data_IF_766424478173
#
_entry.id   IF_766424478173
#
_cell.length_a   1.000
_cell.length_b   1.000
_cell.length_c   1.000
_cell.angle_alpha   90.00
_cell.angle_beta   90.00
_cell.angle_gamma   90.00
#
_symmetry.space_group_name_H-M   'P 1'
#
loop_
_entity.id
_entity.type
_entity.pdbx_description
1 polymer ?
2 non-polymer ?
3 non-polymer ?
4 non-polymer ?
5 non-polymer ?
6 non-polymer ?
7 water ?
#
# COMPACT_ATOMS: atom_id res chain seq x y z
N UNK A 7 0.47 25.46 14.70
CA UNK A 7 -0.83 25.23 14.09
C UNK A 7 -1.10 23.76 13.78
N UNK A 8 -1.33 23.42 12.48
CA UNK A 8 -1.56 22.07 11.93
C UNK A 8 -0.40 21.13 12.31
N UNK A 9 0.69 21.73 12.79
CA UNK A 9 1.91 21.10 13.23
C UNK A 9 1.66 20.10 14.32
N UNK A 10 0.80 20.42 15.29
CA UNK A 10 0.48 19.55 16.42
C UNK A 10 -0.17 18.22 15.99
N UNK A 11 -0.65 18.17 14.73
CA UNK A 11 -1.24 16.99 14.09
C UNK A 11 -0.11 16.14 13.47
N UNK A 12 0.88 16.81 12.84
CA UNK A 12 2.00 16.16 12.19
C UNK A 12 3.05 15.65 13.18
N UNK A 13 3.45 16.47 14.17
CA UNK A 13 4.46 16.17 15.20
C UNK A 13 4.40 14.73 15.77
N UNK A 14 3.24 14.17 16.22
CA UNK A 14 3.25 12.80 16.79
C UNK A 14 3.75 11.72 15.83
N UNK A 15 3.35 11.80 14.53
CA UNK A 15 3.74 10.87 13.47
C UNK A 15 5.26 10.85 13.19
N UNK A 16 6.00 11.90 13.63
CA UNK A 16 7.45 12.09 13.47
C UNK A 16 8.27 11.55 14.66
N UNK A 17 7.63 10.77 15.57
CA UNK A 17 8.26 10.17 16.74
C UNK A 17 9.46 9.25 16.42
N UNK A 18 9.41 8.56 15.25
CA UNK A 18 10.44 7.65 14.72
C UNK A 18 11.79 8.31 14.31
N UNK A 19 11.81 9.66 14.24
CA UNK A 19 12.98 10.45 13.86
C UNK A 19 13.75 10.96 15.07
N UNK A 20 15.07 11.11 14.91
CA UNK A 20 15.96 11.61 15.93
C UNK A 20 15.60 13.06 16.21
N UNK A 21 15.79 13.59 17.44
CA UNK A 21 15.43 14.99 17.71
C UNK A 21 15.91 16.02 16.69
N UNK A 22 17.16 15.87 16.18
CA UNK A 22 17.78 16.76 15.19
C UNK A 22 17.03 16.69 13.87
N UNK A 23 16.54 15.50 13.54
CA UNK A 23 15.77 15.25 12.33
C UNK A 23 14.42 15.91 12.47
N UNK A 24 13.78 15.81 13.65
CA UNK A 24 12.48 16.43 13.87
C UNK A 24 12.58 17.95 13.77
N UNK A 25 13.66 18.52 14.32
CA UNK A 25 13.87 19.97 14.24
C UNK A 25 13.95 20.41 12.78
N UNK A 26 14.59 19.58 11.90
CA UNK A 26 14.71 19.85 10.45
C UNK A 26 13.32 19.93 9.84
N UNK A 27 12.46 18.92 10.15
CA UNK A 27 11.08 18.82 9.67
C UNK A 27 10.25 20.05 10.14
N UNK A 28 10.41 20.50 11.43
CA UNK A 28 9.73 21.69 11.97
C UNK A 28 10.20 22.94 11.24
N UNK A 29 11.53 23.06 11.03
CA UNK A 29 12.11 24.18 10.31
C UNK A 29 11.62 24.22 8.88
N UNK A 30 11.33 23.04 8.29
CA UNK A 30 10.75 22.89 6.95
C UNK A 30 9.28 23.33 6.95
N UNK A 31 8.47 22.86 7.93
CA UNK A 31 7.06 23.23 8.07
C UNK A 31 6.93 24.73 8.31
N UNK A 32 7.79 25.30 9.19
CA UNK A 32 7.78 26.71 9.51
C UNK A 32 8.10 27.57 8.28
N UNK A 33 8.99 27.04 7.42
CA UNK A 33 9.34 27.70 6.18
C UNK A 33 8.20 27.58 5.18
N UNK A 34 7.61 26.37 5.02
CA UNK A 34 6.46 26.13 4.12
C UNK A 34 5.31 27.02 4.54
N UNK A 35 4.93 27.00 5.83
CA UNK A 35 3.85 27.85 6.35
C UNK A 35 4.09 29.35 6.09
N UNK A 36 5.35 29.82 6.17
CA UNK A 36 5.72 31.18 5.83
C UNK A 36 5.61 31.41 4.31
N UNK A 37 6.06 30.43 3.47
CA UNK A 37 6.02 30.50 2.01
C UNK A 37 4.61 30.41 1.44
N UNK A 38 3.74 29.55 2.00
CA UNK A 38 2.35 29.33 1.57
C UNK A 38 1.35 30.15 2.34
N UNK A 39 1.82 31.21 3.01
CA UNK A 39 0.97 32.11 3.77
C UNK A 39 0.11 32.93 2.81
N UNK A 40 -1.19 32.87 3.05
CA UNK A 40 -2.20 33.59 2.27
C UNK A 40 -2.66 32.89 1.01
N UNK A 41 -2.06 31.74 0.70
CA UNK A 41 -2.40 30.94 -0.47
C UNK A 41 -3.52 29.99 -0.11
N UNK A 42 -4.42 29.75 -1.09
CA UNK A 42 -5.52 28.82 -0.96
C UNK A 42 -5.47 27.73 -2.02
N UNK A 43 -6.12 26.60 -1.73
CA UNK A 43 -6.22 25.50 -2.67
C UNK A 43 -7.53 25.72 -3.48
N UNK A 44 -7.92 24.75 -4.37
CA UNK A 44 -9.18 24.84 -5.12
C UNK A 44 -10.31 24.79 -4.06
N UNK A 45 -10.16 23.90 -3.05
CA UNK A 45 -11.03 23.88 -1.87
C UNK A 45 -10.59 25.12 -1.08
N UNK A 46 -11.54 25.85 -0.50
CA UNK A 46 -11.26 27.08 0.25
C UNK A 46 -10.15 27.04 1.29
N UNK A 47 -9.71 25.82 1.63
CA UNK A 47 -8.66 25.46 2.58
C UNK A 47 -7.32 26.17 2.30
N UNK A 48 -6.56 26.60 3.35
CA UNK A 48 -5.23 27.20 3.11
C UNK A 48 -4.28 26.19 2.51
N UNK A 49 -3.38 26.64 1.61
CA UNK A 49 -2.47 25.75 0.90
C UNK A 49 -1.65 24.87 1.82
N UNK A 50 -1.11 25.41 2.93
CA UNK A 50 -0.30 24.60 3.86
C UNK A 50 -0.95 23.24 4.23
N UNK A 51 -2.30 23.11 4.22
CA UNK A 51 -2.91 21.85 4.61
C UNK A 51 -2.41 20.70 3.71
N UNK A 52 -2.21 21.00 2.40
CA UNK A 52 -1.72 20.06 1.39
C UNK A 52 -0.29 19.60 1.73
N UNK A 53 0.78 20.44 1.74
CA UNK A 53 2.11 19.92 2.08
C UNK A 53 2.20 19.20 3.45
N UNK A 54 1.35 19.58 4.45
CA UNK A 54 1.31 18.90 5.77
C UNK A 54 0.75 17.49 5.56
N UNK A 55 -0.39 17.36 4.84
CA UNK A 55 -1.02 16.07 4.54
C UNK A 55 -0.16 15.14 3.71
N UNK A 56 0.72 15.69 2.86
CA UNK A 56 1.68 14.94 2.06
C UNK A 56 2.81 14.44 3.02
N UNK A 57 3.30 15.34 3.92
CA UNK A 57 4.31 15.03 4.93
C UNK A 57 3.78 14.00 5.88
N UNK A 58 2.45 14.00 6.14
CA UNK A 58 1.78 12.99 6.98
C UNK A 58 1.84 11.62 6.31
N UNK A 59 1.54 11.56 4.99
CA UNK A 59 1.55 10.32 4.20
C UNK A 59 2.93 9.67 4.21
N UNK A 60 3.98 10.50 4.02
CA UNK A 60 5.38 10.08 4.03
C UNK A 60 5.79 9.63 5.45
N UNK A 61 5.40 10.39 6.51
CA UNK A 61 5.71 10.05 7.90
C UNK A 61 5.04 8.73 8.36
N UNK A 62 3.89 8.40 7.77
CA UNK A 62 3.19 7.17 8.05
C UNK A 62 3.97 5.98 7.50
N UNK A 63 4.73 6.26 6.43
CA UNK A 63 5.57 5.27 5.75
C UNK A 63 6.97 5.24 6.36
N UNK A 64 7.17 6.00 7.42
CA UNK A 64 8.43 6.14 8.13
C UNK A 64 9.58 6.55 7.20
N UNK A 65 9.30 7.52 6.32
CA UNK A 65 10.25 8.04 5.34
C UNK A 65 11.36 8.87 5.98
N UNK A 66 12.45 8.99 5.19
CA UNK A 66 13.67 9.75 5.39
C UNK A 66 13.34 11.17 5.84
N UNK A 67 14.14 11.74 6.79
CA UNK A 67 13.93 13.11 7.31
C UNK A 67 13.88 14.16 6.22
N UNK A 68 14.82 14.09 5.27
CA UNK A 68 14.89 14.99 4.12
C UNK A 68 13.67 14.79 3.21
N UNK A 69 13.15 13.52 3.12
CA UNK A 69 11.97 13.18 2.33
C UNK A 69 10.73 13.78 2.95
N UNK A 70 10.55 13.67 4.28
CA UNK A 70 9.37 14.25 4.93
C UNK A 70 9.41 15.76 4.74
N UNK A 71 10.57 16.39 5.04
CA UNK A 71 10.85 17.83 4.90
C UNK A 71 10.58 18.30 3.47
N UNK A 72 11.07 17.54 2.45
CA UNK A 72 10.85 17.81 1.03
C UNK A 72 9.35 17.73 0.67
N UNK A 73 8.58 16.94 1.40
CA UNK A 73 7.13 16.83 1.26
C UNK A 73 6.45 18.11 1.74
N UNK A 74 7.00 18.77 2.76
CA UNK A 74 6.46 20.06 3.23
C UNK A 74 6.83 21.20 2.24
N UNK A 75 7.98 21.06 1.57
CA UNK A 75 8.46 22.11 0.66
C UNK A 75 8.23 21.86 -0.84
N UNK A 76 7.73 20.68 -1.26
CA UNK A 76 7.55 20.25 -2.66
C UNK A 76 6.87 21.25 -3.57
N UNK A 77 6.16 22.28 -3.03
CA UNK A 77 5.48 23.27 -3.85
C UNK A 77 6.07 24.67 -3.71
N UNK A 78 7.03 24.87 -2.77
CA UNK A 78 7.65 26.17 -2.50
C UNK A 78 8.49 26.72 -3.67
N UNK A 79 8.44 26.09 -4.85
CA UNK A 79 9.20 26.60 -5.98
C UNK A 79 8.30 27.04 -7.15
N UNK A 80 7.16 26.35 -7.36
CA UNK A 80 6.25 26.68 -8.46
C UNK A 80 5.57 28.00 -8.19
N UNK A 81 5.93 29.01 -9.05
CA UNK A 81 5.51 30.42 -9.09
C UNK A 81 5.59 31.09 -7.72
N UNK A 82 6.40 30.50 -6.84
CA UNK A 82 6.65 30.95 -5.47
C UNK A 82 7.95 31.73 -5.48
N UNK A 83 8.01 32.77 -4.63
CA UNK A 83 9.16 33.63 -4.46
C UNK A 83 10.29 32.99 -3.69
N UNK A 84 10.45 31.64 -3.80
CA UNK A 84 11.52 30.88 -3.16
C UNK A 84 12.48 30.41 -4.23
N UNK A 85 13.77 30.69 -4.01
CA UNK A 85 14.83 30.35 -4.92
C UNK A 85 15.38 28.99 -4.53
N UNK A 86 15.74 28.10 -5.50
CA UNK A 86 16.27 26.77 -5.12
C UNK A 86 17.55 26.83 -4.30
N UNK A 87 18.28 27.93 -4.43
CA UNK A 87 19.53 28.17 -3.70
C UNK A 87 19.30 28.28 -2.16
N UNK A 88 18.15 28.89 -1.77
CA UNK A 88 17.72 29.05 -0.38
C UNK A 88 17.44 27.66 0.26
N UNK A 89 16.76 26.75 -0.47
CA UNK A 89 16.46 25.40 0.01
C UNK A 89 17.73 24.61 0.25
N UNK A 90 18.77 24.80 -0.61
CA UNK A 90 20.07 24.12 -0.48
C UNK A 90 20.84 24.67 0.72
N UNK A 91 20.71 25.99 0.95
CA UNK A 91 21.36 26.71 2.04
C UNK A 91 20.77 26.28 3.39
N UNK A 92 19.45 26.10 3.44
CA UNK A 92 18.75 25.84 4.67
C UNK A 92 18.51 24.37 4.98
N UNK A 93 18.12 23.58 3.98
CA UNK A 93 17.79 22.19 4.22
C UNK A 93 18.71 21.16 3.53
N UNK A 94 19.73 21.66 2.84
CA UNK A 94 20.71 20.82 2.17
C UNK A 94 20.47 20.58 0.69
N UNK A 95 21.40 19.86 0.02
CA UNK A 95 21.20 19.61 -1.42
C UNK A 95 20.17 18.52 -1.69
N UNK A 96 20.06 17.50 -0.79
CA UNK A 96 19.11 16.39 -0.94
C UNK A 96 17.67 16.87 -0.94
N UNK A 97 17.31 17.82 -0.05
CA UNK A 97 15.97 18.37 0.02
C UNK A 97 15.72 19.17 -1.25
N UNK A 98 16.71 20.01 -1.64
CA UNK A 98 16.68 20.85 -2.84
C UNK A 98 16.49 19.99 -4.08
N UNK A 99 17.23 18.86 -4.18
CA UNK A 99 17.19 17.91 -5.30
C UNK A 99 15.78 17.38 -5.51
N UNK A 100 15.19 16.71 -4.48
CA UNK A 100 13.84 16.13 -4.48
C UNK A 100 12.81 17.21 -4.86
N UNK A 101 12.84 18.39 -4.19
CA UNK A 101 11.87 19.47 -4.36
C UNK A 101 11.90 19.99 -5.80
N UNK A 102 13.10 20.23 -6.39
CA UNK A 102 13.25 20.70 -7.78
C UNK A 102 12.56 19.71 -8.68
N UNK A 103 12.91 18.44 -8.53
CA UNK A 103 12.37 17.30 -9.26
C UNK A 103 10.85 17.17 -9.23
N UNK A 104 10.22 17.26 -8.02
CA UNK A 104 8.76 17.21 -7.82
C UNK A 104 8.05 18.44 -8.43
N UNK A 105 8.72 19.62 -8.44
CA UNK A 105 8.19 20.85 -9.04
C UNK A 105 8.27 20.77 -10.58
N UNK A 106 9.46 20.43 -11.09
CA UNK A 106 9.74 20.34 -12.54
C UNK A 106 8.86 19.26 -13.19
N UNK A 107 8.54 18.20 -12.46
CA UNK A 107 7.75 17.07 -13.05
C UNK A 107 6.23 17.31 -12.98
N UNK A 108 5.75 18.40 -13.55
CA UNK A 108 4.30 18.73 -13.76
C UNK A 108 3.51 19.08 -12.49
N UNK A 109 4.15 19.15 -11.32
CA UNK A 109 3.54 19.58 -10.03
C UNK A 109 2.23 18.85 -9.62
N UNK A 110 1.50 19.54 -8.73
CA UNK A 110 0.21 19.15 -8.11
C UNK A 110 -0.87 20.14 -8.58
N UNK A 111 -1.93 19.63 -9.26
CA UNK A 111 -3.07 20.31 -9.90
C UNK A 111 -2.72 21.07 -11.20
N UNK A 112 -1.67 20.62 -11.92
CA UNK A 112 -1.17 21.17 -13.18
C UNK A 112 -0.98 22.71 -13.19
N UNK A 121 -0.24 17.88 -23.47
CA UNK A 121 -0.58 16.47 -23.30
C UNK A 121 0.07 15.86 -22.03
N UNK A 122 -0.60 14.84 -21.44
CA UNK A 122 -0.16 14.09 -20.27
C UNK A 122 1.02 13.17 -20.60
N UNK A 123 1.29 12.98 -21.92
CA UNK A 123 2.41 12.20 -22.43
C UNK A 123 3.73 12.87 -21.99
N UNK A 124 3.79 14.23 -22.01
CA UNK A 124 4.97 15.02 -21.60
C UNK A 124 5.21 15.00 -20.09
N UNK A 125 4.12 14.85 -19.28
CA UNK A 125 4.17 14.80 -17.80
C UNK A 125 4.53 13.40 -17.29
N UNK A 126 4.24 12.37 -18.09
CA UNK A 126 4.57 10.98 -17.83
C UNK A 126 5.97 10.73 -18.36
N UNK A 127 6.38 11.51 -19.37
CA UNK A 127 7.73 11.45 -19.96
C UNK A 127 8.72 12.02 -18.95
N UNK A 128 8.42 13.19 -18.35
CA UNK A 128 9.25 13.88 -17.34
C UNK A 128 9.37 13.06 -16.07
N UNK A 129 8.34 12.25 -15.76
CA UNK A 129 8.29 11.35 -14.62
C UNK A 129 9.45 10.36 -14.72
N UNK A 130 9.72 9.86 -15.94
CA UNK A 130 10.81 8.93 -16.23
C UNK A 130 12.15 9.65 -16.19
N UNK A 131 12.26 10.81 -16.84
CA UNK A 131 13.47 11.67 -16.86
C UNK A 131 13.96 12.02 -15.43
N UNK A 132 13.02 12.12 -14.48
CA UNK A 132 13.39 12.40 -13.07
C UNK A 132 13.83 11.09 -12.40
N UNK A 133 13.53 9.95 -13.04
CA UNK A 133 13.87 8.59 -12.54
C UNK A 133 15.39 8.48 -12.40
N UNK A 134 16.14 9.09 -13.31
CA UNK A 134 17.61 9.17 -13.19
C UNK A 134 17.97 9.94 -11.91
N UNK A 135 17.22 10.99 -11.52
CA UNK A 135 17.69 11.73 -10.32
C UNK A 135 17.66 10.88 -9.06
N UNK A 136 16.49 10.41 -8.61
CA UNK A 136 16.31 9.43 -7.49
C UNK A 136 14.85 8.98 -7.38
N UNK A 137 14.64 7.72 -7.04
CA UNK A 137 13.23 7.32 -6.91
C UNK A 137 12.64 8.16 -5.78
N UNK A 138 13.47 8.90 -5.05
CA UNK A 138 13.02 9.72 -3.89
C UNK A 138 12.07 10.80 -4.40
N UNK A 139 12.37 11.37 -5.56
CA UNK A 139 11.48 12.40 -6.13
C UNK A 139 10.13 11.77 -6.35
N UNK A 140 10.07 10.57 -6.93
CA UNK A 140 8.77 9.94 -7.21
C UNK A 140 7.98 9.78 -5.91
N UNK A 141 8.54 9.07 -4.93
CA UNK A 141 7.88 8.78 -3.63
C UNK A 141 7.05 9.94 -3.14
N UNK A 142 7.63 11.12 -3.19
CA UNK A 142 6.93 12.32 -2.78
C UNK A 142 5.74 12.56 -3.71
N UNK A 143 5.93 12.41 -5.05
CA UNK A 143 4.87 12.57 -6.06
C UNK A 143 3.75 11.54 -5.88
N UNK A 144 4.06 10.37 -5.31
CA UNK A 144 3.09 9.32 -4.99
C UNK A 144 2.28 9.75 -3.77
N UNK A 145 2.94 10.33 -2.75
CA UNK A 145 2.27 10.80 -1.55
C UNK A 145 1.35 11.96 -1.89
N UNK A 146 1.86 12.89 -2.70
CA UNK A 146 1.15 14.06 -3.22
C UNK A 146 -0.06 13.60 -4.01
N UNK A 147 0.11 12.62 -4.94
CA UNK A 147 -0.96 12.08 -5.80
C UNK A 147 -2.07 11.49 -4.97
N UNK A 148 -1.70 10.69 -3.94
CA UNK A 148 -2.66 10.07 -3.02
C UNK A 148 -3.50 11.13 -2.32
N UNK A 149 -2.84 12.20 -1.83
CA UNK A 149 -3.57 13.27 -1.19
C UNK A 149 -4.49 14.01 -2.16
N UNK A 150 -4.01 14.27 -3.39
CA UNK A 150 -4.82 14.93 -4.41
C UNK A 150 -6.10 14.07 -4.67
N UNK A 151 -5.94 12.76 -4.87
CA UNK A 151 -7.09 11.88 -5.12
C UNK A 151 -8.11 11.91 -3.97
N UNK A 152 -7.60 12.04 -2.71
CA UNK A 152 -8.39 12.12 -1.49
C UNK A 152 -9.19 13.42 -1.43
N UNK A 153 -8.75 14.41 -2.16
CA UNK A 153 -9.40 15.72 -2.20
C UNK A 153 -9.81 16.07 -3.65
N UNK A 154 -10.23 15.04 -4.45
CA UNK A 154 -10.58 15.23 -5.86
C UNK A 154 -12.01 15.74 -6.08
N UNK A 155 -12.82 15.89 -5.00
CA UNK A 155 -14.19 16.42 -5.10
C UNK A 155 -14.23 17.93 -5.54
N UNK A 156 -13.09 18.62 -5.43
CA UNK A 156 -12.93 20.04 -5.77
C UNK A 156 -12.28 20.22 -7.14
N UNK A 157 -12.53 19.27 -8.05
CA UNK A 157 -11.97 19.26 -9.38
C UNK A 157 -13.06 19.08 -10.44
N UNK A 158 -12.96 19.76 -11.60
CA UNK A 158 -13.98 19.54 -12.67
C UNK A 158 -14.07 18.04 -13.04
N UNK A 159 -15.29 17.49 -13.28
CA UNK A 159 -15.41 16.04 -13.59
C UNK A 159 -14.57 15.49 -14.77
N UNK A 160 -14.01 16.36 -15.65
CA UNK A 160 -13.15 15.97 -16.78
C UNK A 160 -11.71 15.71 -16.26
N UNK A 161 -11.13 16.71 -15.52
CA UNK A 161 -9.79 16.70 -14.91
C UNK A 161 -9.66 15.51 -13.94
N UNK A 162 -10.80 15.14 -13.30
CA UNK A 162 -10.95 14.03 -12.38
C UNK A 162 -10.61 12.71 -13.09
N UNK A 163 -11.02 12.56 -14.38
CA UNK A 163 -10.80 11.35 -15.21
C UNK A 163 -9.37 11.29 -15.77
N UNK A 164 -8.75 12.44 -16.04
CA UNK A 164 -7.37 12.54 -16.52
C UNK A 164 -6.39 12.04 -15.44
N UNK A 165 -6.60 12.48 -14.18
CA UNK A 165 -5.79 12.11 -13.01
C UNK A 165 -5.93 10.63 -12.67
N UNK A 166 -7.18 10.12 -12.58
CA UNK A 166 -7.51 8.73 -12.23
C UNK A 166 -6.83 7.73 -13.17
N UNK A 167 -6.88 8.00 -14.49
CA UNK A 167 -6.25 7.17 -15.53
C UNK A 167 -4.74 7.13 -15.33
N UNK A 168 -4.13 8.31 -15.29
CA UNK A 168 -2.70 8.48 -15.06
C UNK A 168 -2.27 7.68 -13.83
N UNK A 169 -3.02 7.78 -12.71
CA UNK A 169 -2.71 7.10 -11.47
C UNK A 169 -2.68 5.62 -11.67
N UNK A 170 -3.71 5.06 -12.36
CA UNK A 170 -3.83 3.62 -12.62
C UNK A 170 -2.75 3.07 -13.55
N UNK A 171 -2.34 3.89 -14.51
CA UNK A 171 -1.32 3.53 -15.49
C UNK A 171 0.12 3.71 -14.95
N UNK A 172 0.38 4.82 -14.29
CA UNK A 172 1.71 5.18 -13.83
C UNK A 172 1.99 4.98 -12.32
N UNK A 173 1.28 5.69 -11.44
CA UNK A 173 1.60 5.70 -10.03
C UNK A 173 1.23 4.44 -9.24
N UNK A 174 0.00 3.92 -9.32
CA UNK A 174 -0.33 2.69 -8.58
C UNK A 174 0.69 1.57 -8.91
N UNK A 175 1.06 1.32 -10.19
CA UNK A 175 2.09 0.29 -10.46
C UNK A 175 3.46 0.63 -9.85
N UNK A 176 3.85 1.91 -9.84
CA UNK A 176 5.12 2.38 -9.26
C UNK A 176 5.17 2.14 -7.76
N UNK A 177 4.01 2.29 -7.09
CA UNK A 177 3.86 2.09 -5.65
C UNK A 177 4.08 0.65 -5.36
N UNK A 178 3.48 -0.22 -6.24
CA UNK A 178 3.52 -1.68 -6.25
C UNK A 178 4.96 -2.20 -6.29
N UNK A 179 5.75 -1.66 -7.24
CA UNK A 179 7.16 -1.93 -7.50
C UNK A 179 8.10 -1.38 -6.43
N UNK A 180 7.60 -0.47 -5.58
CA UNK A 180 8.40 0.08 -4.48
C UNK A 180 8.03 -0.62 -3.19
N UNK A 181 7.04 -1.51 -3.26
CA UNK A 181 6.56 -2.29 -2.14
C UNK A 181 5.66 -1.57 -1.16
N UNK A 182 4.96 -0.55 -1.65
CA UNK A 182 4.03 0.27 -0.83
C UNK A 182 2.59 -0.15 -1.16
N UNK A 183 2.23 -1.39 -0.81
CA UNK A 183 0.92 -1.98 -1.07
C UNK A 183 -0.27 -1.23 -0.51
N UNK A 184 -0.11 -0.54 0.62
CA UNK A 184 -1.25 0.19 1.22
C UNK A 184 -1.47 1.50 0.46
N UNK A 185 -0.40 2.02 -0.09
CA UNK A 185 -0.49 3.19 -0.97
C UNK A 185 -1.19 2.70 -2.28
N UNK A 186 -0.67 1.62 -2.90
CA UNK A 186 -1.14 1.01 -4.13
C UNK A 186 -2.63 0.73 -4.13
N UNK A 187 -3.16 0.08 -3.07
CA UNK A 187 -4.59 -0.22 -3.03
C UNK A 187 -5.43 1.05 -2.98
N UNK A 188 -5.02 2.06 -2.15
CA UNK A 188 -5.75 3.32 -2.01
C UNK A 188 -5.71 4.15 -3.25
N UNK A 189 -4.55 4.19 -3.93
CA UNK A 189 -4.41 4.90 -5.19
C UNK A 189 -5.36 4.28 -6.21
N UNK A 190 -5.41 2.92 -6.31
CA UNK A 190 -6.26 2.17 -7.24
C UNK A 190 -7.74 2.40 -6.98
N UNK A 191 -8.17 2.27 -5.72
CA UNK A 191 -9.56 2.40 -5.28
C UNK A 191 -10.14 3.83 -5.46
N UNK A 192 -9.32 4.87 -5.23
CA UNK A 192 -9.76 6.25 -5.42
C UNK A 192 -9.83 6.55 -6.90
N UNK A 193 -8.89 6.01 -7.69
CA UNK A 193 -8.87 6.15 -9.15
C UNK A 193 -10.09 5.49 -9.76
N UNK A 194 -10.45 4.29 -9.25
CA UNK A 194 -11.60 3.50 -9.69
C UNK A 194 -12.89 4.32 -9.47
N UNK A 195 -13.02 4.98 -8.31
CA UNK A 195 -14.16 5.80 -7.94
C UNK A 195 -14.45 6.86 -8.96
N UNK A 196 -13.42 7.60 -9.39
CA UNK A 196 -13.59 8.72 -10.31
C UNK A 196 -13.59 8.31 -11.79
N UNK A 197 -12.87 7.22 -12.16
CA UNK A 197 -12.81 6.73 -13.54
C UNK A 197 -14.14 6.06 -13.96
N UNK A 198 -14.56 4.99 -13.25
CA UNK A 198 -15.82 4.29 -13.49
C UNK A 198 -16.70 4.42 -12.24
N UNK A 199 -17.37 5.58 -12.00
CA UNK A 199 -18.18 5.70 -10.77
C UNK A 199 -19.38 4.76 -10.71
N UNK A 200 -20.04 4.48 -11.86
CA UNK A 200 -21.20 3.59 -11.97
C UNK A 200 -20.91 2.18 -11.50
N UNK A 201 -19.70 1.67 -11.83
CA UNK A 201 -19.20 0.35 -11.44
C UNK A 201 -18.81 0.37 -9.97
N UNK A 202 -18.16 1.48 -9.54
CA UNK A 202 -17.71 1.72 -8.17
C UNK A 202 -18.89 1.72 -7.20
N UNK A 203 -19.92 2.56 -7.48
CA UNK A 203 -21.15 2.71 -6.69
C UNK A 203 -21.97 1.44 -6.62
N UNK A 204 -21.97 0.64 -7.69
CA UNK A 204 -22.70 -0.62 -7.76
C UNK A 204 -22.05 -1.66 -6.84
N UNK A 205 -20.73 -1.81 -6.96
CA UNK A 205 -19.93 -2.76 -6.19
C UNK A 205 -19.82 -2.37 -4.73
N UNK A 206 -19.58 -1.07 -4.44
CA UNK A 206 -19.44 -0.56 -3.08
C UNK A 206 -20.70 -0.74 -2.22
N UNK A 207 -21.88 -0.41 -2.78
CA UNK A 207 -23.17 -0.58 -2.09
C UNK A 207 -23.47 -2.06 -1.84
N UNK A 208 -23.02 -2.95 -2.76
CA UNK A 208 -23.18 -4.41 -2.63
C UNK A 208 -22.39 -4.93 -1.40
N UNK A 209 -21.14 -4.47 -1.23
CA UNK A 209 -20.26 -4.81 -0.10
C UNK A 209 -20.81 -4.06 1.13
N UNK A 210 -21.63 -4.77 1.93
CA UNK A 210 -22.33 -4.27 3.12
C UNK A 210 -21.44 -3.48 4.11
N UNK A 211 -20.18 -3.96 4.33
CA UNK A 211 -19.20 -3.37 5.24
C UNK A 211 -18.18 -2.41 4.58
N UNK A 212 -17.54 -1.56 5.41
CA UNK A 212 -16.52 -0.58 5.02
C UNK A 212 -15.12 -1.20 5.22
N UNK A 213 -14.03 -0.51 4.77
CA UNK A 213 -12.64 -0.98 4.93
C UNK A 213 -12.22 -1.07 6.40
N UNK A 214 -12.89 -0.29 7.29
CA UNK A 214 -12.68 -0.31 8.74
C UNK A 214 -13.09 -1.69 9.30
N UNK A 215 -14.32 -2.15 8.95
CA UNK A 215 -14.88 -3.45 9.34
C UNK A 215 -14.13 -4.61 8.71
N UNK A 216 -13.65 -4.47 7.44
CA UNK A 216 -12.90 -5.50 6.70
C UNK A 216 -11.59 -5.87 7.40
N UNK A 217 -10.74 -4.86 7.70
CA UNK A 217 -9.43 -5.01 8.36
C UNK A 217 -9.53 -5.55 9.79
N UNK A 218 -10.66 -5.26 10.45
CA UNK A 218 -10.97 -5.73 11.81
C UNK A 218 -11.15 -7.25 11.82
N UNK A 219 -11.91 -7.80 10.82
CA UNK A 219 -12.19 -9.22 10.61
C UNK A 219 -10.93 -9.95 10.26
N UNK A 220 -10.13 -9.41 9.31
CA UNK A 220 -8.85 -10.00 8.88
C UNK A 220 -7.90 -10.15 10.08
N UNK A 221 -7.84 -9.13 10.96
CA UNK A 221 -7.00 -9.21 12.16
C UNK A 221 -7.53 -10.21 13.20
N UNK A 222 -8.86 -10.44 13.23
CA UNK A 222 -9.48 -11.43 14.13
C UNK A 222 -9.04 -12.81 13.64
N UNK A 223 -9.08 -13.03 12.32
CA UNK A 223 -8.68 -14.27 11.66
C UNK A 223 -7.20 -14.56 11.86
N UNK A 224 -6.35 -13.52 11.73
CA UNK A 224 -4.91 -13.60 11.92
C UNK A 224 -4.56 -14.06 13.36
N UNK A 225 -5.24 -13.47 14.39
CA UNK A 225 -5.07 -13.81 15.82
C UNK A 225 -5.44 -15.28 16.05
N UNK A 226 -6.59 -15.70 15.48
CA UNK A 226 -7.12 -17.05 15.57
C UNK A 226 -6.16 -18.09 14.99
N UNK A 227 -5.58 -17.82 13.80
CA UNK A 227 -4.63 -18.71 13.16
C UNK A 227 -3.29 -18.75 13.86
N UNK A 228 -2.70 -17.55 14.17
CA UNK A 228 -1.41 -17.40 14.88
C UNK A 228 -1.42 -18.19 16.19
N UNK A 229 -2.50 -18.05 17.00
CA UNK A 229 -2.62 -18.73 18.29
C UNK A 229 -2.88 -20.23 18.14
N UNK A 230 -3.53 -20.66 17.04
CA UNK A 230 -3.82 -22.07 16.74
C UNK A 230 -2.55 -22.81 16.30
N UNK A 231 -1.71 -22.16 15.49
CA UNK A 231 -0.46 -22.74 15.02
C UNK A 231 0.57 -22.86 16.14
N UNK A 232 0.74 -21.78 16.95
CA UNK A 232 1.66 -21.74 18.09
C UNK A 232 1.31 -22.77 19.17
N UNK A 233 0.02 -23.18 19.23
CA UNK A 233 -0.45 -24.17 20.20
C UNK A 233 -0.25 -25.63 19.73
N UNK A 234 0.05 -25.87 18.42
CA UNK A 234 0.29 -27.22 17.93
C UNK A 234 1.75 -27.62 18.22
N UNK A 235 1.90 -28.61 19.11
CA UNK A 235 3.19 -29.13 19.60
C UNK A 235 4.08 -29.73 18.51
N UNK A 236 3.54 -30.70 17.73
CA UNK A 236 4.27 -31.40 16.67
C UNK A 236 4.71 -30.46 15.54
N UNK A 237 3.88 -29.46 15.21
CA UNK A 237 4.22 -28.48 14.17
C UNK A 237 5.40 -27.64 14.61
N UNK A 238 5.33 -27.05 15.83
CA UNK A 238 6.38 -26.21 16.38
C UNK A 238 7.71 -26.96 16.53
N UNK A 239 7.67 -28.30 16.65
CA UNK A 239 8.87 -29.15 16.74
C UNK A 239 9.66 -29.14 15.42
N UNK A 240 8.95 -29.15 14.27
CA UNK A 240 9.55 -29.15 12.92
C UNK A 240 9.65 -27.73 12.33
N UNK A 241 9.27 -26.72 13.14
CA UNK A 241 9.26 -25.32 12.75
C UNK A 241 10.26 -24.49 13.57
N UNK A 242 10.82 -23.45 12.94
CA UNK A 242 11.75 -22.49 13.52
C UNK A 242 10.91 -21.26 13.93
N UNK A 243 9.92 -20.95 13.09
CA UNK A 243 8.98 -19.85 13.25
C UNK A 243 7.95 -19.79 12.14
N UNK A 244 7.00 -18.84 12.25
CA UNK A 244 5.91 -18.64 11.28
C UNK A 244 5.41 -17.19 11.24
N UNK A 245 4.67 -16.82 10.16
CA UNK A 245 4.14 -15.48 9.93
C UNK A 245 2.73 -15.59 9.30
N UNK A 246 1.73 -14.97 9.95
CA UNK A 246 0.33 -14.97 9.50
C UNK A 246 -0.09 -13.57 9.03
N UNK A 247 -0.08 -13.35 7.71
CA UNK A 247 -0.43 -12.07 7.07
C UNK A 247 -1.83 -12.11 6.49
N UNK A 248 -2.51 -10.97 6.46
CA UNK A 248 -3.86 -10.89 5.94
C UNK A 248 -4.03 -9.86 4.84
N UNK A 249 -5.23 -9.78 4.25
CA UNK A 249 -5.53 -8.84 3.17
C UNK A 249 -7.04 -8.86 2.98
N UNK A 250 -7.73 -7.72 2.84
CA UNK A 250 -9.16 -7.80 2.46
C UNK A 250 -9.07 -7.42 0.97
N UNK A 251 -9.86 -8.02 0.07
CA UNK A 251 -9.73 -7.66 -1.34
C UNK A 251 -10.27 -6.27 -1.59
N UNK A 252 -9.51 -5.44 -2.33
CA UNK A 252 -9.94 -4.08 -2.59
C UNK A 252 -10.73 -4.00 -3.86
N UNK A 253 -11.72 -3.10 -3.85
CA UNK A 253 -12.72 -2.84 -4.89
C UNK A 253 -12.19 -2.91 -6.32
N UNK A 254 -11.06 -2.23 -6.61
CA UNK A 254 -10.47 -2.29 -7.94
C UNK A 254 -10.07 -3.72 -8.32
N UNK A 255 -9.38 -4.46 -7.41
CA UNK A 255 -8.95 -5.85 -7.64
C UNK A 255 -10.12 -6.80 -7.66
N UNK A 256 -11.25 -6.42 -7.00
CA UNK A 256 -12.49 -7.22 -6.96
C UNK A 256 -13.17 -7.09 -8.32
N UNK A 257 -13.26 -5.87 -8.82
CA UNK A 257 -13.90 -5.60 -10.09
C UNK A 257 -13.05 -6.02 -11.28
N UNK A 258 -11.72 -5.93 -11.12
CA UNK A 258 -10.76 -6.29 -12.19
C UNK A 258 -10.88 -7.78 -12.55
N UNK A 259 -10.92 -8.66 -11.54
CA UNK A 259 -11.01 -10.09 -11.82
C UNK A 259 -12.42 -10.55 -12.14
N UNK A 260 -13.47 -9.78 -11.77
CA UNK A 260 -14.82 -10.16 -12.17
C UNK A 260 -15.00 -10.06 -13.68
N UNK A 261 -14.38 -9.04 -14.31
CA UNK A 261 -14.40 -8.75 -15.75
C UNK A 261 -13.42 -9.67 -16.49
N UNK A 262 -12.20 -9.85 -15.94
CA UNK A 262 -11.11 -10.67 -16.48
C UNK A 262 -11.43 -12.16 -16.45
N UNK A 263 -11.91 -12.67 -15.30
CA UNK A 263 -12.21 -14.10 -15.12
C UNK A 263 -13.66 -14.47 -15.49
N UNK A 264 -14.62 -13.61 -15.13
CA UNK A 264 -16.04 -13.82 -15.40
C UNK A 264 -16.90 -14.15 -14.20
N UNK A 265 -16.30 -14.29 -12.99
CA UNK A 265 -16.97 -14.63 -11.73
C UNK A 265 -17.86 -13.48 -11.17
N UNK A 266 -18.99 -13.80 -10.47
CA UNK A 266 -19.87 -12.82 -9.79
C UNK A 266 -19.15 -12.40 -8.47
N UNK A 267 -19.66 -11.39 -7.67
CA UNK A 267 -19.01 -11.01 -6.38
C UNK A 267 -19.17 -12.15 -5.35
N UNK A 268 -20.31 -12.88 -5.46
CA UNK A 268 -20.68 -14.07 -4.70
C UNK A 268 -19.69 -15.22 -5.02
N UNK A 269 -19.17 -15.23 -6.27
CA UNK A 269 -18.18 -16.13 -6.85
C UNK A 269 -16.70 -15.62 -6.65
N UNK A 270 -16.45 -14.77 -5.63
CA UNK A 270 -15.10 -14.32 -5.27
C UNK A 270 -14.77 -14.78 -3.83
N UNK A 271 -13.85 -15.76 -3.71
CA UNK A 271 -13.34 -16.33 -2.45
C UNK A 271 -12.35 -15.39 -1.72
N UNK A 272 -11.52 -14.71 -2.53
CA UNK A 272 -10.47 -13.74 -2.21
C UNK A 272 -10.92 -12.55 -1.38
N UNK A 273 -12.24 -12.31 -1.23
CA UNK A 273 -12.77 -11.14 -0.51
C UNK A 273 -12.23 -10.98 0.92
N UNK A 274 -11.62 -12.04 1.46
CA UNK A 274 -10.89 -12.05 2.72
C UNK A 274 -9.91 -13.21 2.57
N UNK A 275 -8.63 -12.90 2.38
CA UNK A 275 -7.60 -13.93 2.24
C UNK A 275 -6.51 -13.77 3.28
N UNK A 276 -5.91 -14.91 3.68
CA UNK A 276 -4.89 -14.97 4.73
C UNK A 276 -3.73 -15.91 4.30
N UNK A 277 -2.46 -15.46 4.46
CA UNK A 277 -1.25 -16.22 4.12
C UNK A 277 -0.56 -16.70 5.36
N UNK A 278 -0.03 -17.92 5.31
CA UNK A 278 0.77 -18.53 6.38
C UNK A 278 2.15 -18.85 5.79
N UNK A 279 3.15 -18.02 6.15
CA UNK A 279 4.54 -18.15 5.69
C UNK A 279 5.32 -18.86 6.82
N UNK A 280 5.88 -20.06 6.54
CA UNK A 280 6.54 -20.86 7.56
C UNK A 280 8.03 -21.11 7.29
N UNK A 281 8.91 -20.86 8.29
CA UNK A 281 10.32 -21.26 8.11
C UNK A 281 10.64 -22.47 8.99
N UNK A 282 10.96 -23.62 8.38
CA UNK A 282 11.23 -24.83 9.17
C UNK A 282 12.55 -24.84 9.94
N UNK A 283 12.68 -25.76 10.92
CA UNK A 283 13.90 -25.97 11.71
C UNK A 283 14.96 -26.58 10.79
N UNK A 284 16.27 -26.37 11.04
CA UNK A 284 17.30 -26.94 10.14
C UNK A 284 17.36 -28.47 10.16
N UNK A 285 17.64 -29.08 8.99
CA UNK A 285 17.71 -30.53 8.83
C UNK A 285 19.12 -31.03 8.50
N UNK A 286 19.50 -32.25 8.96
CA UNK A 286 20.85 -32.78 8.68
C UNK A 286 21.24 -32.80 7.19
N UNK A 287 20.52 -33.59 6.36
CA UNK A 287 20.78 -33.70 4.91
C UNK A 287 19.92 -32.73 4.09
N UNK A 288 20.31 -32.52 2.81
CA UNK A 288 19.65 -31.63 1.85
C UNK A 288 18.24 -32.11 1.49
N UNK A 289 18.03 -33.45 1.45
CA UNK A 289 16.75 -34.10 1.12
C UNK A 289 15.77 -34.05 2.28
N UNK A 290 16.22 -34.37 3.52
CA UNK A 290 15.40 -34.33 4.73
C UNK A 290 14.96 -32.89 5.10
N UNK A 291 15.44 -31.89 4.33
CA UNK A 291 15.11 -30.48 4.45
C UNK A 291 13.96 -30.13 3.48
N UNK A 292 14.01 -30.68 2.24
CA UNK A 292 12.99 -30.51 1.21
C UNK A 292 11.73 -31.28 1.59
N UNK A 293 11.90 -32.41 2.30
CA UNK A 293 10.82 -33.25 2.81
C UNK A 293 10.13 -32.53 3.97
N UNK A 294 10.91 -31.87 4.85
CA UNK A 294 10.44 -31.08 5.99
C UNK A 294 9.68 -29.86 5.49
N UNK A 295 10.09 -29.32 4.32
CA UNK A 295 9.49 -28.17 3.66
C UNK A 295 8.02 -28.41 3.27
N UNK A 296 7.69 -29.63 2.84
CA UNK A 296 6.34 -29.99 2.43
C UNK A 296 5.50 -30.44 3.61
N UNK A 297 6.01 -31.41 4.43
CA UNK A 297 5.35 -32.01 5.61
C UNK A 297 4.72 -30.94 6.50
N UNK A 298 5.33 -29.74 6.54
CA UNK A 298 4.84 -28.63 7.36
C UNK A 298 3.60 -28.01 6.74
N UNK A 299 3.59 -27.85 5.41
CA UNK A 299 2.50 -27.20 4.68
C UNK A 299 1.17 -27.94 4.76
N UNK A 300 1.19 -29.27 4.63
CA UNK A 300 -0.02 -30.08 4.71
C UNK A 300 -0.51 -30.19 6.17
N UNK A 301 0.44 -30.18 7.14
CA UNK A 301 0.18 -30.20 8.59
C UNK A 301 -0.59 -28.94 9.01
N UNK A 302 -0.30 -27.81 8.36
CA UNK A 302 -1.01 -26.56 8.59
C UNK A 302 -2.41 -26.72 8.01
N UNK A 303 -2.53 -27.22 6.74
CA UNK A 303 -3.80 -27.46 6.03
C UNK A 303 -4.77 -28.24 6.92
N UNK A 304 -4.27 -29.28 7.59
CA UNK A 304 -5.05 -30.09 8.52
C UNK A 304 -5.56 -29.26 9.68
N UNK A 305 -4.65 -28.57 10.39
CA UNK A 305 -4.94 -27.71 11.53
C UNK A 305 -5.95 -26.60 11.14
N UNK A 306 -5.80 -26.02 9.92
CA UNK A 306 -6.65 -24.97 9.33
C UNK A 306 -8.07 -25.51 9.14
N UNK A 307 -8.17 -26.74 8.61
CA UNK A 307 -9.44 -27.42 8.37
C UNK A 307 -10.13 -27.84 9.66
N UNK A 308 -9.34 -28.08 10.72
CA UNK A 308 -9.88 -28.41 12.04
C UNK A 308 -10.30 -27.10 12.78
N UNK A 309 -9.75 -25.92 12.37
CA UNK A 309 -10.08 -24.59 12.91
C UNK A 309 -11.29 -23.95 12.20
N UNK A 310 -11.25 -23.87 10.85
CA UNK A 310 -12.36 -23.34 10.05
C UNK A 310 -12.86 -24.43 9.08
N UNK A 311 -14.19 -24.50 8.85
CA UNK A 311 -14.80 -25.51 7.98
C UNK A 311 -14.46 -25.34 6.47
N UNK A 312 -13.79 -26.34 5.83
CA UNK A 312 -13.45 -26.19 4.40
C UNK A 312 -14.61 -26.32 3.43
N UNK A 313 -14.59 -25.48 2.40
CA UNK A 313 -15.60 -25.43 1.35
C UNK A 313 -15.30 -26.54 0.32
N UNK A 314 -16.34 -27.31 -0.09
CA UNK A 314 -16.11 -28.37 -1.09
C UNK A 314 -15.49 -27.92 -2.41
N UNK A 315 -14.44 -28.64 -2.78
CA UNK A 315 -13.65 -28.52 -4.00
C UNK A 315 -12.81 -27.28 -4.08
N UNK A 316 -12.24 -26.85 -2.92
CA UNK A 316 -11.47 -25.61 -2.89
C UNK A 316 -10.01 -25.79 -2.43
N UNK A 317 -9.53 -27.04 -2.36
CA UNK A 317 -8.12 -27.25 -2.03
C UNK A 317 -7.31 -27.23 -3.34
N UNK A 318 -6.35 -26.30 -3.41
CA UNK A 318 -5.51 -26.13 -4.58
C UNK A 318 -4.07 -26.36 -4.18
N UNK A 319 -3.52 -27.50 -4.62
CA UNK A 319 -2.16 -27.91 -4.31
C UNK A 319 -1.21 -27.53 -5.45
N UNK A 320 -0.46 -26.44 -5.24
CA UNK A 320 0.55 -25.93 -6.17
C UNK A 320 1.96 -26.37 -5.79
N UNK A 321 2.10 -27.08 -4.66
CA UNK A 321 3.37 -27.65 -4.23
C UNK A 321 3.59 -28.86 -5.18
N UNK A 322 2.58 -29.75 -5.27
CA UNK A 322 2.59 -30.93 -6.14
C UNK A 322 2.41 -30.60 -7.64
N UNK A 323 1.69 -29.50 -7.95
CA UNK A 323 1.43 -29.04 -9.33
C UNK A 323 1.78 -27.54 -9.43
N UNK A 324 3.09 -27.19 -9.51
CA UNK A 324 3.44 -25.77 -9.58
C UNK A 324 2.97 -25.12 -10.88
N UNK A 325 2.63 -23.82 -10.78
CA UNK A 325 2.15 -23.01 -11.89
C UNK A 325 3.29 -22.82 -12.91
N UNK A 326 3.03 -22.58 -14.22
CA UNK A 326 4.15 -22.38 -15.17
C UNK A 326 5.07 -21.21 -14.77
N UNK A 327 4.59 -20.29 -13.90
CA UNK A 327 5.38 -19.19 -13.33
C UNK A 327 6.23 -19.64 -12.10
N UNK A 328 6.29 -20.97 -11.88
CA UNK A 328 7.03 -21.63 -10.81
C UNK A 328 6.43 -21.58 -9.42
N UNK A 329 5.19 -21.05 -9.32
CA UNK A 329 4.46 -20.88 -8.07
C UNK A 329 4.08 -22.20 -7.34
N UNK A 330 4.56 -22.29 -6.09
CA UNK A 330 4.31 -23.38 -5.13
C UNK A 330 3.65 -22.79 -3.90
N UNK A 331 2.54 -23.41 -3.46
CA UNK A 331 1.73 -23.05 -2.29
C UNK A 331 0.47 -23.94 -2.24
N UNK A 332 -0.07 -24.08 -1.04
CA UNK A 332 -1.31 -24.81 -0.79
C UNK A 332 -2.41 -23.76 -0.58
N UNK A 333 -3.58 -23.94 -1.22
CA UNK A 333 -4.72 -23.02 -1.12
C UNK A 333 -5.95 -23.73 -0.66
N UNK A 334 -6.76 -23.06 0.15
CA UNK A 334 -8.02 -23.60 0.61
C UNK A 334 -8.96 -22.49 0.99
N UNK A 335 -10.17 -22.58 0.47
CA UNK A 335 -11.21 -21.64 0.83
C UNK A 335 -12.03 -22.35 1.90
N UNK A 336 -12.18 -21.67 3.06
CA UNK A 336 -12.85 -22.12 4.29
C UNK A 336 -14.01 -21.18 4.68
N UNK A 337 -14.77 -21.57 5.71
CA UNK A 337 -15.85 -20.76 6.25
C UNK A 337 -15.35 -20.33 7.62
N UNK A 338 -14.99 -19.04 7.72
CA UNK A 338 -14.47 -18.42 8.92
C UNK A 338 -15.33 -17.23 9.42
N UNK A 339 -15.12 -16.89 10.73
CA UNK A 339 -15.73 -15.81 11.50
C UNK A 339 -17.26 -15.88 11.45
N UNK A 340 -17.94 -14.76 11.14
CA UNK A 340 -19.39 -14.81 11.06
C UNK A 340 -19.84 -15.39 9.69
N UNK A 341 -19.72 -16.73 9.55
CA UNK A 341 -20.07 -17.53 8.36
C UNK A 341 -19.63 -16.99 7.01
N UNK A 342 -18.35 -16.53 6.94
CA UNK A 342 -17.78 -15.89 5.76
C UNK A 342 -16.70 -16.70 5.01
N UNK A 343 -16.78 -16.77 3.66
CA UNK A 343 -15.72 -17.43 2.90
C UNK A 343 -14.35 -16.69 2.97
N UNK A 344 -13.39 -17.38 3.62
CA UNK A 344 -12.02 -16.93 3.82
C UNK A 344 -11.07 -17.85 3.03
N UNK A 345 -10.13 -17.26 2.28
CA UNK A 345 -9.13 -18.03 1.55
C UNK A 345 -7.87 -18.11 2.41
N UNK A 346 -7.27 -19.28 2.49
CA UNK A 346 -6.05 -19.51 3.24
C UNK A 346 -4.98 -19.97 2.24
N UNK A 347 -3.77 -19.44 2.37
CA UNK A 347 -2.64 -19.78 1.53
C UNK A 347 -1.51 -20.24 2.45
N UNK A 348 -1.05 -21.46 2.25
CA UNK A 348 0.01 -22.01 3.09
C UNK A 348 1.25 -22.20 2.22
N UNK A 349 2.37 -21.60 2.63
CA UNK A 349 3.65 -21.75 1.94
C UNK A 349 4.82 -21.58 2.91
N UNK A 350 6.03 -22.02 2.50
CA UNK A 350 7.25 -21.85 3.30
C UNK A 350 7.93 -20.50 2.92
N UNK A 351 9.08 -20.18 3.54
CA UNK A 351 9.79 -18.94 3.21
C UNK A 351 10.39 -19.01 1.80
N UNK A 352 10.90 -20.18 1.45
CA UNK A 352 11.54 -20.46 0.18
C UNK A 352 10.54 -20.39 -0.99
N UNK A 353 9.33 -20.97 -0.79
CA UNK A 353 8.22 -20.96 -1.75
C UNK A 353 7.62 -19.54 -1.85
N UNK A 354 8.10 -18.58 -1.03
CA UNK A 354 7.64 -17.20 -1.03
C UNK A 354 8.44 -16.35 -2.02
N UNK A 355 7.77 -15.95 -3.12
CA UNK A 355 8.25 -15.16 -4.28
C UNK A 355 9.40 -15.89 -5.05
X LIG B 1 1.27 19.29 -4.59
X LIG C 1 -5.23 -8.43 -4.75
X LIG C 1 -4.76 -8.31 -6.22
X LIG C 1 -5.89 -7.20 -4.16
X LIG C 1 -6.17 -9.63 -4.70
X LIG C 1 -3.98 -8.83 -3.85
X LIG C 1 -2.63 -8.94 -4.34
X LIG C 1 -1.74 -8.45 -3.23
X LIG C 1 -2.23 -8.95 -1.96
X LIG C 1 -0.27 -8.85 -3.33
X LIG C 1 0.64 -7.78 -3.06
X LIG C 1 -0.15 -10.06 -2.39
X LIG C 1 1.12 -10.08 -1.76
X LIG C 1 -1.30 -9.86 -1.39
X LIG C 1 -2.05 -11.07 -1.02
X LIG C 1 -2.60 -11.99 -1.88
X LIG C 1 -3.16 -13.02 -1.29
X LIG C 1 -2.96 -12.76 0.06
X LIG C 1 -3.29 -13.49 1.23
X LIG C 1 -3.87 -14.69 1.21
X LIG C 1 -2.94 -12.96 2.42
X LIG C 1 -2.29 -11.78 2.44
X LIG C 1 -1.93 -11.01 1.42
X LIG C 1 -2.28 -11.56 0.23
X LIG D 1 3.14 -15.29 -8.29
X LIG D 1 2.27 -15.26 -7.42
X LIG D 1 2.38 -14.39 -6.35
X LIG D 1 1.45 -14.29 -5.33
X LIG D 1 1.73 -13.40 -4.38
X LIG D 1 1.06 -16.06 -7.37
X LIG D 1 0.57 -17.03 -8.22
X LIG D 1 -0.55 -17.41 -7.66
X LIG D 1 -0.83 -16.74 -6.50
X LIG D 1 0.20 -15.88 -6.30
X LIG D 1 0.34 -15.02 -5.26
X LIG D 1 -2.01 -16.93 -5.63
X LIG D 1 -2.65 -15.62 -5.19
X LIG D 1 -3.38 -15.79 -3.98
X LIG D 1 -3.59 -15.37 -6.36
X LIG D 1 -4.79 -14.63 -6.00
X LIG D 1 -5.29 -13.17 -6.22
X LIG D 1 -4.48 -12.35 -7.10
X LIG D 1 -6.81 -13.32 -6.77
X LIG D 1 -7.60 -13.06 -8.17
X LIG D 1 -6.91 -13.31 -9.43
X LIG D 1 -8.07 -11.55 -8.16
X LIG D 1 -8.97 -13.85 -8.21
X LIG D 1 -5.30 -12.47 -4.79
X LIG D 1 -4.10 -16.77 -6.69
X LIG D 1 -2.99 -17.65 -6.35
X LIG D 1 -4.48 -16.99 -8.14
X LIG D 1 -4.76 -18.39 -8.33
X LIG D 1 -5.81 -19.33 -7.61
X LIG D 1 -5.35 -20.73 -7.61
X LIG D 1 -6.05 -18.73 -6.23
X LIG D 1 -7.16 -19.15 -8.44
X LIG D 1 -8.66 -18.89 -8.01
X LIG D 1 -9.42 -18.24 -9.11
X LIG D 1 -8.59 -18.03 -6.74
X LIG D 1 -9.24 -20.25 -7.61
X LIG E 1 6.15 -13.42 -8.26
X LIG E 1 5.74 -12.31 -9.15
X LIG E 1 4.33 -11.92 -8.87
X LIG E 1 6.64 -11.14 -8.96
X LIG E 1 5.83 -12.73 -10.47
X LIG F 1 -3.42 -11.40 -5.38
X LIG G 1 -11.20 -19.91 -9.19
#
# INVERSE_FOLDING_TARGET
>A
SVGADLGLWNRLEPALAYLAPEERAKVREAYRFAEEAHRGQLRRSGEPYITHPVAVAEILAGLQMDADTVAAGLLHDTLEDCGVAPEELERRFGPTVRRIVEGETKVSKLYKLANLEGEERRAEDLRQMFIAMAEDVRIIIVKLADRLHNLRTLEHMPPEKQKRIAQETLEIYAPLAHRLGMGQLKWELEDLSFRYLHPEAFASLSARIQATQEARERLIQKAIHLLQETLARDELLQSQLQGFEVTGRPKHLYSIWKKMEREGKTLEQIYDLLAVRVILDPKPAPTRESQALREKQVCYHVLGLVHALWQPIPGRVKDYIAVPKPNGYQSLHTTVIALEGLPLEVQIRTREMHR
>B hetero
1 MN MN
>C hetero
1 AMP P O1P O2P O3P O5' C5' C4' O4' C3' O3' C2' O2' C1' N9 C8 N7 C5 C6 N6 N1 C2 N3 C4
>D hetero
1 GN3 O15 C9 N5 C N C2 N2 C3 N3 C1 N1 C4 C8 O14 C7 O8 P2 O10 N4 P3 O13 O12 O11 O9 C5 O C6 O1 P O3 O2 O4 P1 O7 O6 O5
>E hetero
1 TMO CAA NAC CAD CAB OAE
>F hetero
1 MG MG
>G hetero
1 MG MG
#
